data_IF_292033870338
#
_entry.id   IF_292033870338
#
_cell.length_a   1.000
_cell.length_b   1.000
_cell.length_c   1.000
_cell.angle_alpha   90.00
_cell.angle_beta   90.00
_cell.angle_gamma   90.00
#
_symmetry.space_group_name_H-M   'P 1'
#
loop_
_entity.id
_entity.type
_entity.pdbx_description
1 polymer ?
#
# COMPACT_ATOMS: atom_id res chain seq x y z
N UNK A 1 -11.12 -10.78 -26.21
CA UNK A 1 -12.23 -9.88 -26.38
C UNK A 1 -12.69 -9.39 -25.20
N UNK A 2 -12.67 -8.08 -24.57
CA UNK A 2 -12.72 -7.64 -23.60
C UNK A 2 -11.25 -7.81 -22.52
N UNK A 3 -10.79 -7.04 -22.52
CA UNK A 3 -9.46 -6.89 -21.43
C UNK A 3 -10.12 -5.72 -20.88
N UNK A 4 -9.81 -5.85 -19.69
CA UNK A 4 -9.80 -4.47 -18.55
C UNK A 4 -8.92 -4.91 -18.02
N UNK A 5 -7.87 -3.82 -18.22
CA UNK A 5 -6.10 -3.04 -17.59
C UNK A 5 -7.15 -2.14 -16.67
N UNK A 6 -6.71 -2.52 -15.81
CA UNK A 6 -6.38 -1.23 -14.25
C UNK A 6 -5.73 0.17 -14.88
N UNK A 7 -6.07 1.34 -14.70
CA UNK A 7 -5.40 2.28 -15.36
C UNK A 7 -4.66 3.28 -14.35
N UNK A 8 -3.38 3.42 -14.24
CA UNK A 8 -2.86 4.32 -13.29
C UNK A 8 -2.71 5.69 -13.93
N UNK A 9 -3.31 6.76 -13.23
CA UNK A 9 -3.57 8.14 -13.72
C UNK A 9 -2.93 9.16 -12.85
N UNK A 10 -1.34 9.29 -12.78
CA UNK A 10 -1.50 10.42 -12.50
C UNK A 10 -1.09 11.94 -13.36
N UNK A 11 -2.60 12.30 -12.93
CA UNK A 11 -3.15 13.69 -13.90
C UNK A 11 -1.87 14.84 -13.17
N UNK A 12 -0.97 15.43 -13.89
CA UNK A 12 -0.12 16.21 -13.47
C UNK A 12 -0.67 17.87 -14.25
N UNK A 13 -1.66 19.11 -13.28
CA UNK A 13 -2.60 19.57 -14.14
C UNK A 13 -1.57 21.38 -14.00
N UNK A 14 -1.48 21.32 -14.76
CA UNK A 14 -0.80 22.53 -15.72
C UNK A 14 -1.84 23.79 -15.23
N UNK A 15 -2.01 24.84 -14.31
CA UNK A 15 -3.03 25.84 -14.68
C UNK A 15 -2.44 27.30 -14.59
N UNK A 16 -3.12 27.98 -15.54
CA UNK A 16 -3.11 29.11 -16.11
C UNK A 16 -3.70 30.11 -14.88
N UNK A 17 -3.11 31.25 -14.84
CA UNK A 17 -3.73 31.77 -13.70
C UNK A 17 -4.47 32.80 -14.40
N UNK A 18 -5.69 33.10 -14.13
CA UNK A 18 -6.51 34.51 -14.24
C UNK A 18 -6.89 34.99 -12.97
N UNK A 19 -7.60 35.99 -12.18
CA UNK A 19 -8.61 36.42 -11.05
C UNK A 19 -10.07 36.57 -11.40
N UNK A 20 -10.34 36.77 -10.56
CA UNK A 20 -12.10 37.47 -10.52
C UNK A 20 -12.54 37.48 -9.44
N UNK A 21 -12.84 38.60 -9.07
CA UNK A 21 -13.54 39.21 -7.88
C UNK A 21 -15.07 38.33 -7.58
N UNK A 22 -15.50 38.04 -6.19
CA UNK A 22 -16.50 38.21 -5.98
C UNK A 22 -16.88 39.33 -4.49
N UNK A 23 -18.06 39.43 -4.98
CA UNK A 23 -18.85 41.01 -3.96
C UNK A 23 -20.40 40.06 -3.62
N UNK A 24 -20.80 40.67 -2.99
CA UNK A 24 -22.08 40.59 -1.98
C UNK A 24 -22.77 39.12 -1.38
N UNK A 25 -23.38 39.52 -0.61
CA UNK A 25 -23.79 39.88 0.41
C UNK A 25 -25.32 39.07 1.42
N UNK A 26 -25.71 39.22 2.57
CA UNK A 26 -26.18 39.69 3.62
C UNK A 26 -27.34 38.46 3.26
N UNK A 27 -28.03 37.33 4.36
CA UNK A 27 -28.66 38.18 5.14
C UNK A 27 -29.18 37.12 6.97
N UNK A 28 -28.90 37.91 8.31
CA UNK A 28 -29.52 37.40 9.47
C UNK A 28 -31.20 37.18 9.81
N UNK A 29 -31.19 36.20 10.69
CA UNK A 29 -32.85 35.73 11.27
C UNK A 29 -31.89 35.22 12.67
N UNK A 30 -32.42 36.11 13.78
CA UNK A 30 -32.32 35.48 14.91
C UNK A 30 -33.95 35.03 15.46
N UNK A 31 -33.41 33.83 16.69
CA UNK A 31 -34.57 33.83 17.52
C UNK A 31 -34.10 33.21 18.63
N UNK A 32 -33.93 33.54 19.99
CA UNK A 32 -33.70 33.69 21.17
C UNK A 32 -34.96 32.08 21.70
N UNK A 33 -34.99 31.59 22.78
CA UNK A 33 -35.19 31.66 24.18
C UNK A 33 -34.86 30.66 25.12
N UNK A 34 -33.92 30.44 25.95
CA UNK A 34 -34.22 30.58 27.74
C UNK A 34 -34.63 29.41 27.91
N UNK A 35 -33.74 28.55 28.61
CA UNK A 35 -33.67 28.08 29.90
C UNK A 35 -33.92 28.84 31.19
N UNK A 36 -34.94 27.98 32.35
CA UNK A 36 -34.83 28.09 33.85
C UNK A 36 -35.83 27.13 33.97
N UNK A 37 -35.86 26.29 35.10
CA UNK A 37 -35.79 26.14 36.58
C UNK A 37 -35.73 25.32 36.74
N UNK A 38 -35.18 25.07 38.07
CA UNK A 38 -34.97 24.22 39.25
C UNK A 38 -35.98 23.60 40.11
N UNK A 39 -36.97 22.97 40.38
CA UNK A 39 -37.70 22.34 41.86
C UNK A 39 -36.80 20.98 42.34
N UNK A 40 -37.40 20.92 43.61
CA UNK A 40 -36.84 20.12 44.63
C UNK A 40 -38.57 19.20 44.68
N UNK A 41 -37.66 17.50 45.65
CA UNK A 41 -38.73 17.14 46.49
C UNK A 41 -39.14 16.01 46.28
N UNK A 42 -38.24 14.80 46.49
CA UNK A 42 -39.16 13.29 47.50
C UNK A 42 -40.25 12.53 46.84
N UNK A 43 -39.74 11.15 46.45
CA UNK A 43 -40.09 9.90 47.18
C UNK A 43 -39.82 8.96 47.09
N UNK A 44 -39.53 8.31 48.36
CA UNK A 44 -38.78 7.07 48.12
C UNK A 44 -40.28 5.81 47.41
N UNK A 45 -39.90 4.69 46.91
CA UNK A 45 -40.11 3.22 46.26
C UNK A 45 -39.20 2.53 46.14
N UNK A 46 -39.43 1.13 46.88
CA UNK A 46 -38.74 0.25 46.41
C UNK A 46 -39.05 -0.42 45.37
N UNK A 47 -37.75 -0.96 44.58
CA UNK A 47 -37.92 -1.71 43.79
C UNK A 47 -36.69 -2.49 43.13
N UNK A 48 -36.90 -4.04 43.94
CA UNK A 48 -35.98 -5.02 42.94
C UNK A 48 -34.66 -4.96 42.38
N UNK A 49 -33.64 -5.16 42.55
CA UNK A 49 -32.60 -5.60 42.18
C UNK A 49 -32.97 -6.71 40.85
N UNK A 50 -33.05 -6.55 40.27
CA UNK A 50 -32.84 -7.06 38.37
C UNK A 50 -31.56 -7.74 37.96
N UNK A 51 -31.13 -8.61 38.27
CA UNK A 51 -29.64 -8.81 37.65
C UNK A 51 -28.76 -8.36 36.13
N UNK A 52 -27.89 -7.59 36.58
CA UNK A 52 -27.46 -6.76 35.60
C UNK A 52 -26.42 -7.84 34.55
N UNK A 53 -26.67 -7.75 33.31
CA UNK A 53 -26.47 -8.68 32.53
C UNK A 53 -24.59 -8.19 32.58
N UNK A 54 -23.43 -8.89 32.66
CA UNK A 54 -22.41 -8.62 32.94
C UNK A 54 -22.16 -8.18 31.19
N UNK A 55 -21.95 -7.20 30.34
CA UNK A 55 -21.46 -7.33 29.27
C UNK A 55 -19.80 -7.01 29.66
N UNK A 56 -19.75 -8.30 29.09
CA UNK A 56 -18.44 -8.67 28.71
C UNK A 56 -17.52 -7.19 28.62
N UNK A 57 -16.63 -6.77 29.34
CA UNK A 57 -16.06 -5.29 28.78
C UNK A 57 -14.90 -6.26 27.89
N UNK A 58 -15.17 -5.96 26.41
CA UNK A 58 -14.15 -6.69 25.52
C UNK A 58 -13.20 -5.66 25.77
N UNK A 59 -12.16 -5.91 26.61
CA UNK A 59 -10.24 -5.32 26.69
C UNK A 59 -10.20 -5.17 25.76
N UNK A 60 -9.64 -3.59 24.96
CA UNK A 60 -8.88 -3.97 23.82
C UNK A 60 -7.27 -4.51 23.60
N UNK A 61 -7.23 -5.08 22.40
CA UNK A 61 -5.96 -5.75 22.35
C UNK A 61 -4.77 -5.14 22.68
N UNK A 62 -3.49 -5.63 23.06
CA UNK A 62 -2.14 -4.80 23.99
C UNK A 62 -1.34 -4.95 23.31
N UNK A 63 -1.34 -6.20 22.44
CA UNK A 63 0.02 -6.23 21.64
C UNK A 63 0.63 -5.08 21.04
N UNK A 64 1.94 -5.58 20.41
CA UNK A 64 2.42 -4.62 19.80
C UNK A 64 2.56 -4.55 18.19
N UNK A 65 1.81 -3.61 16.79
CA UNK A 65 1.59 -4.06 16.23
C UNK A 65 3.03 -3.31 14.98
N UNK A 66 3.70 -4.05 14.15
CA UNK A 66 4.73 -4.21 13.01
C UNK A 66 4.10 -4.31 11.64
N UNK A 67 4.36 -2.98 11.06
CA UNK A 67 3.55 -3.19 9.81
C UNK A 67 4.59 -2.97 8.61
N UNK A 68 5.04 -4.07 7.53
CA UNK A 68 5.95 -3.23 6.66
C UNK A 68 5.41 -2.91 5.63
N UNK A 69 5.74 -1.78 5.24
CA UNK A 69 5.43 -1.32 3.43
C UNK A 69 5.97 -1.61 3.04
N UNK A 70 5.72 -2.19 2.12
CA UNK A 70 6.06 -3.23 0.46
C UNK A 70 5.63 -2.95 -0.89
N UNK A 71 6.72 -3.35 -1.89
CA UNK A 71 6.58 -2.85 -3.18
C UNK A 71 6.44 -4.23 -3.64
N UNK A 72 4.95 -4.41 -4.52
CA UNK A 72 4.80 -6.11 -4.56
C UNK A 72 5.65 -6.76 -5.83
N UNK A 73 5.67 -8.16 -5.27
CA UNK A 73 6.69 -8.71 -6.06
C UNK A 73 7.99 -8.85 -6.29
N UNK A 74 9.12 -8.01 -5.37
CA UNK A 74 10.30 -7.78 -5.27
C UNK A 74 10.84 -8.67 -4.59
N UNK A 75 11.55 -9.55 -5.06
CA UNK A 75 12.14 -10.72 -4.12
C UNK A 75 13.47 -10.52 -3.32
N UNK A 76 14.12 -9.33 -3.22
CA UNK A 76 14.63 -8.83 -2.54
C UNK A 76 14.24 -8.34 -1.45
N UNK A 77 12.72 -7.37 -1.58
CA UNK A 77 11.40 -7.39 -0.38
C UNK A 77 11.09 -8.46 0.98
N UNK A 78 10.97 -9.48 -0.38
CA UNK A 78 10.67 -10.52 0.26
C UNK A 78 11.17 -11.53 0.87
N UNK A 79 12.49 -11.41 0.73
CA UNK A 79 13.94 -12.18 1.33
C UNK A 79 13.86 -11.22 2.62
N UNK A 80 13.54 -9.78 2.88
CA UNK A 80 13.75 -9.02 4.51
C UNK A 80 12.01 -9.17 4.90
N UNK A 81 11.31 -9.64 4.54
CA UNK A 81 10.15 -9.98 5.20
C UNK A 81 10.13 -10.99 5.75
N UNK A 82 10.64 -11.71 4.96
CA UNK A 82 10.95 -13.35 5.82
C UNK A 82 11.91 -13.12 6.69
N UNK A 83 13.22 -12.78 6.47
CA UNK A 83 14.21 -12.35 7.80
C UNK A 83 13.59 -11.50 8.99
N UNK A 84 12.35 -10.67 8.67
CA UNK A 84 11.78 -10.05 9.88
C UNK A 84 10.83 -11.01 10.34
N UNK A 85 10.34 -11.62 9.64
CA UNK A 85 9.08 -13.08 10.26
C UNK A 85 9.87 -14.02 10.79
N UNK A 86 10.87 -14.29 10.46
CA UNK A 86 11.53 -15.41 11.21
C UNK A 86 12.04 -15.00 12.62
N UNK A 87 12.75 -13.84 12.61
CA UNK A 87 13.46 -12.79 13.59
C UNK A 87 12.12 -12.98 14.78
N UNK A 88 11.15 -12.40 14.66
CA UNK A 88 9.70 -12.61 15.05
C UNK A 88 9.41 -13.69 15.84
N UNK A 89 9.41 -14.48 14.91
CA UNK A 89 8.77 -15.98 14.73
C UNK A 89 9.36 -17.06 15.81
N UNK A 90 11.03 -16.55 15.73
CA UNK A 90 11.76 -17.56 16.74
C UNK A 90 12.34 -17.39 17.66
N UNK A 91 12.59 -15.64 17.71
CA UNK A 91 13.00 -15.06 19.52
C UNK A 91 12.22 -14.81 19.92
N UNK A 92 10.87 -13.87 19.65
CA UNK A 92 9.96 -13.63 20.27
C UNK A 92 8.83 -14.56 20.53
N UNK A 93 8.53 -15.02 19.36
CA UNK A 93 7.61 -16.21 20.07
C UNK A 93 6.18 -15.62 18.92
N UNK A 94 5.88 -14.68 17.92
CA UNK A 94 5.29 -14.18 17.52
C UNK A 94 4.14 -15.45 16.32
N UNK A 95 3.05 -15.75 16.48
CA UNK A 95 2.55 -16.63 15.73
C UNK A 95 1.64 -16.38 14.05
N UNK A 96 1.43 -14.54 14.71
CA UNK A 96 -0.08 -14.08 14.15
C UNK A 96 0.99 -13.38 12.83
N UNK A 97 0.77 -13.47 11.24
CA UNK A 97 0.91 -12.93 10.19
C UNK A 97 -0.07 -12.10 9.17
N UNK A 98 0.02 -11.04 9.31
CA UNK A 98 -0.98 -10.03 9.36
C UNK A 98 -0.92 -9.71 7.74
N UNK A 99 -1.58 -10.47 6.75
CA UNK A 99 -1.35 -10.07 4.91
C UNK A 99 -2.56 -8.78 4.43
N UNK A 100 -1.79 -8.37 3.20
CA UNK A 100 -2.68 -7.55 1.98
C UNK A 100 -3.26 -8.77 1.20
N UNK A 101 -4.16 -9.58 1.79
CA UNK A 101 -4.62 -10.57 1.56
C UNK A 101 -6.00 -10.41 1.81
N UNK A 102 -7.14 -11.17 0.89
CA UNK A 102 -8.65 -11.39 1.49
C UNK A 102 -8.58 -12.76 2.54
N UNK A 103 -9.66 -12.36 3.47
CA UNK A 103 -10.06 -13.39 4.69
C UNK A 103 -9.95 -14.98 4.14
N UNK A 104 -10.83 -15.33 2.62
CA UNK A 104 -11.04 -16.05 2.49
C UNK A 104 -9.80 -17.00 1.71
N UNK A 105 -8.80 -16.03 1.34
CA UNK A 105 -7.57 -16.59 0.62
C UNK A 105 -6.60 -16.81 1.89
N UNK A 106 -6.15 -16.17 2.89
CA UNK A 106 -5.69 -16.69 4.23
C UNK A 106 -6.07 -17.83 4.84
N UNK A 107 -7.17 -17.91 4.66
CA UNK A 107 -7.91 -19.19 5.53
C UNK A 107 -7.67 -20.54 4.79
N UNK A 108 -7.59 -20.27 3.08
CA UNK A 108 -7.05 -21.61 2.66
C UNK A 108 -5.22 -21.81 2.98
N UNK A 109 -4.74 -20.40 2.67
CA UNK A 109 -3.19 -20.56 3.05
C UNK A 109 -3.10 -21.53 4.26
N UNK A 110 -4.03 -21.02 5.38
CA UNK A 110 -4.19 -21.63 6.93
C UNK A 110 -4.55 -23.19 6.95
N UNK A 111 -5.01 -23.51 6.01
CA UNK A 111 -5.62 -25.00 5.89
C UNK A 111 -4.39 -25.68 4.48
N UNK A 112 -3.72 -24.87 3.67
CA UNK A 112 -2.50 -25.36 3.44
C UNK A 112 -1.42 -25.46 4.47
N UNK A 113 -1.01 -24.60 5.51
CA UNK A 113 -0.10 -24.75 6.37
C UNK A 113 -0.39 -26.22 7.02
N UNK A 114 -1.32 -26.86 7.06
CA UNK A 114 -1.53 -27.91 7.77
C UNK A 114 -1.47 -29.37 6.52
N UNK A 115 -1.69 -28.95 5.75
CA UNK A 115 -1.93 -30.39 4.40
C UNK A 115 -0.44 -30.79 4.12
N UNK A 116 0.00 -32.00 3.91
CA UNK A 116 1.24 -32.53 3.69
C UNK A 116 1.68 -32.51 2.11
N UNK A 117 0.78 -31.27 0.65
CA UNK A 117 1.32 -31.18 -0.24
C UNK A 117 1.37 -29.80 -0.44
N UNK A 118 1.45 -29.48 -1.57
CA UNK A 118 0.91 -28.11 -2.07
C UNK A 118 -0.38 -27.93 -3.29
N UNK A 119 -1.21 -28.86 -3.00
CA UNK A 119 -2.30 -28.42 -4.03
C UNK A 119 -3.03 -27.02 -3.54
N UNK A 120 -3.13 -26.67 -2.24
CA UNK A 120 -4.33 -25.92 -2.12
C UNK A 120 -4.00 -24.62 -2.51
N UNK A 121 -2.03 -24.28 -1.93
CA UNK A 121 -0.99 -23.47 -2.81
C UNK A 121 -1.62 -23.08 -4.55
N UNK A 122 -1.23 -24.25 -5.25
CA UNK A 122 -0.69 -24.07 -6.26
C UNK A 122 -2.77 -23.29 -7.30
N UNK A 123 -3.49 -24.26 -6.73
CA UNK A 123 -5.17 -23.59 -6.48
C UNK A 123 -5.13 -21.74 -6.56
N UNK A 124 -4.54 -21.46 -5.73
CA UNK A 124 -4.93 -20.05 -5.00
C UNK A 124 -3.77 -19.50 -6.14
N UNK A 125 -2.12 -19.97 -6.38
CA UNK A 125 -1.06 -19.43 -7.28
C UNK A 125 -2.16 -19.12 -8.69
N UNK A 126 -2.92 -20.20 -9.26
CA UNK A 126 -3.32 -20.27 -10.23
C UNK A 126 -4.82 -18.99 -10.59
N UNK A 127 -5.29 -19.02 -9.22
CA UNK A 127 -6.18 -17.50 -9.10
C UNK A 127 -5.99 -16.28 -8.86
N UNK A 128 -4.36 -16.67 -8.56
CA UNK A 128 -3.54 -15.10 -8.89
C UNK A 128 -3.46 -14.76 -10.44
N UNK A 129 -3.42 -15.61 -11.34
CA UNK A 129 -3.13 -15.36 -12.64
C UNK A 129 -3.93 -13.79 -13.19
N UNK A 130 -3.48 -13.07 -13.85
CA UNK A 130 -2.87 -11.03 -14.12
C UNK A 130 -2.82 -10.32 -12.97
N UNK A 131 -2.87 -10.88 -11.73
CA UNK A 131 -2.30 -9.99 -10.63
C UNK A 131 -1.21 -10.18 -10.36
N UNK A 132 -0.47 -9.03 -9.57
CA UNK A 132 1.28 -9.10 -9.71
C UNK A 132 1.15 -9.84 -7.82
N UNK A 133 0.28 -10.89 -7.66
CA UNK A 133 0.68 -11.77 -6.65
C UNK A 133 0.63 -13.48 -7.66
N UNK A 134 0.76 -13.38 -8.64
CA UNK A 134 0.94 -14.33 -9.57
C UNK A 134 2.73 -14.22 -10.03
N UNK A 135 3.48 -13.94 -8.91
CA UNK A 135 4.46 -14.39 -9.04
C UNK A 135 5.44 -14.94 -8.48
N UNK A 136 6.20 -16.18 -8.90
CA UNK A 136 7.23 -17.11 -8.34
C UNK A 136 8.00 -17.36 -7.20
N UNK A 137 8.46 -15.63 -6.87
CA UNK A 137 9.20 -15.44 -5.85
C UNK A 137 7.83 -15.33 -4.75
N UNK A 138 6.91 -15.04 -5.00
CA UNK A 138 5.93 -14.89 -3.85
C UNK A 138 5.41 -16.53 -3.25
N UNK A 139 5.26 -17.25 -3.99
CA UNK A 139 5.13 -18.54 -4.20
C UNK A 139 5.96 -19.14 -3.17
N UNK A 140 7.15 -18.94 -3.75
CA UNK A 140 8.30 -19.71 -2.75
C UNK A 140 8.55 -18.90 -1.03
N UNK A 141 8.06 -18.02 -1.30
CA UNK A 141 7.91 -16.70 -0.03
C UNK A 141 6.68 -17.42 0.92
N UNK A 142 6.02 -17.95 0.44
CA UNK A 142 4.93 -19.08 0.87
C UNK A 142 5.69 -20.34 1.89
N UNK A 143 6.26 -20.72 0.55
CA UNK A 143 6.67 -22.42 1.09
C UNK A 143 8.05 -21.99 2.01
N UNK A 144 8.41 -21.20 1.69
CA UNK A 144 9.65 -21.12 2.88
C UNK A 144 8.98 -20.65 4.00
N UNK A 145 7.89 -20.06 4.26
CA UNK A 145 6.94 -19.66 5.40
C UNK A 145 7.07 -21.19 6.12
N UNK A 146 5.88 -21.79 5.25
CA UNK A 146 5.42 -23.29 5.31
C UNK A 146 6.47 -24.24 6.20
N UNK A 147 8.02 -24.44 5.62
CA UNK A 147 9.26 -24.82 5.80
C UNK A 147 9.58 -24.72 7.18
N UNK A 148 10.05 -23.21 7.36
CA UNK A 148 10.70 -22.87 8.51
C UNK A 148 10.20 -22.33 9.45
N UNK A 149 8.83 -21.70 9.54
CA UNK A 149 7.88 -21.09 10.75
C UNK A 149 6.51 -21.60 10.65
N UNK A 150 6.25 -23.23 10.76
CA UNK A 150 4.99 -23.72 10.62
C UNK A 150 3.91 -23.59 10.96
N UNK A 151 3.98 -23.09 12.41
CA UNK A 151 3.02 -22.61 13.24
C UNK A 151 2.13 -20.98 12.89
N UNK A 152 3.00 -20.76 11.35
CA UNK A 152 2.40 -18.94 11.22
C UNK A 152 0.94 -19.09 11.08
N UNK A 153 0.38 -18.36 11.35
CA UNK A 153 -1.33 -18.32 11.14
C UNK A 153 -1.21 -16.82 10.27
N UNK A 154 -2.03 -17.08 9.38
CA UNK A 154 -1.99 -15.90 8.56
C UNK A 154 -3.69 -15.16 8.63
N UNK A 155 -3.50 -13.98 8.64
CA UNK A 155 -4.92 -13.40 8.99
C UNK A 155 -4.72 -11.85 7.72
N UNK A 156 -5.69 -12.02 6.94
CA UNK A 156 -5.71 -11.59 5.80
C UNK A 156 -7.00 -10.61 5.70
N UNK A 157 -6.85 -9.51 5.67
CA UNK A 157 -7.70 -8.31 5.93
C UNK A 157 -8.07 -7.54 5.00
N UNK A 158 -7.22 -7.61 4.07
CA UNK A 158 -7.79 -6.76 2.21
C UNK A 158 -9.23 -7.33 1.87
N UNK A 159 -9.36 -6.48 1.03
CA UNK A 159 -10.57 -7.19 0.05
C UNK A 159 -10.21 -7.84 -0.61
N UNK A 160 -10.94 -8.99 -1.47
CA UNK A 160 -10.02 -9.81 -2.41
C UNK A 160 -10.90 -9.08 -3.48
N UNK A 161 -9.83 -9.30 -4.85
CA UNK A 161 -10.65 -9.45 -6.23
C UNK A 161 -11.19 -10.89 -6.74
N UNK A 162 -10.15 -11.98 -6.13
CA UNK A 162 -11.25 -13.36 -6.45
C UNK A 162 -12.41 -14.26 -5.60
N UNK A 163 -13.13 -12.86 -5.30
CA UNK A 163 -14.43 -13.29 -4.51
C UNK A 163 -15.33 -13.79 -5.15
N UNK A 164 -15.28 -14.61 -6.61
CA UNK A 164 -16.35 -15.35 -7.39
C UNK A 164 -15.51 -16.73 -7.67
N UNK A 165 -14.14 -16.58 -8.10
CA UNK A 165 -13.14 -17.55 -7.41
C UNK A 165 -12.83 -18.30 -6.27
N UNK A 166 -11.86 -17.96 -6.04
CA UNK A 166 -11.27 -18.37 -4.70
C UNK A 166 -12.05 -18.09 -3.56
N UNK A 167 -12.75 -17.32 -3.34
CA UNK A 167 -13.63 -16.86 -2.34
C UNK A 167 -15.25 -17.88 -2.31
N UNK A 168 -15.50 -18.08 -3.79
CA UNK A 168 -16.85 -19.29 -3.88
C UNK A 168 -16.33 -20.74 -3.47
N UNK A 169 -15.10 -20.94 -4.22
CA UNK A 169 -14.43 -22.10 -3.70
C UNK A 169 -14.42 -22.55 -2.13
N UNK A 170 -14.01 -20.98 -1.38
CA UNK A 170 -13.64 -21.35 -0.23
C UNK A 170 -15.04 -21.87 0.59
N UNK A 171 -16.31 -20.96 0.53
CA UNK A 171 -17.52 -21.27 0.99
C UNK A 171 -18.38 -22.58 0.29
N UNK A 172 -17.86 -23.13 -0.59
CA UNK A 172 -18.17 -24.55 -0.69
C UNK A 172 -17.40 -25.56 -0.27
N UNK A 173 -16.00 -25.10 0.34
CA UNK A 173 -15.26 -26.08 1.22
C UNK A 173 -15.93 -25.97 2.56
N UNK A 174 -16.38 -24.83 2.99
CA UNK A 174 -17.31 -24.74 4.49
C UNK A 174 -18.27 -25.19 4.14
N UNK A 175 -19.13 -25.54 3.39
CA UNK A 175 -20.64 -26.02 2.98
C UNK A 175 -20.32 -27.34 2.97
N UNK A 176 -19.22 -28.08 2.36
CA UNK A 176 -19.02 -29.31 2.39
C UNK A 176 -18.12 -29.84 3.53
N UNK A 177 -17.87 -29.22 4.77
CA UNK A 177 -17.81 -30.04 5.94
C UNK A 177 -18.60 -29.56 6.60
N UNK A 178 -19.88 -28.94 6.90
CA UNK A 178 -21.24 -28.39 7.46
C UNK A 178 -20.42 -27.77 8.42
N UNK A 179 -19.36 -26.61 7.92
CA UNK A 179 -19.58 -24.95 8.63
C UNK A 179 -20.41 -23.61 8.29
N UNK A 180 -21.26 -24.24 7.54
CA UNK A 180 -22.35 -22.92 7.12
C UNK A 180 -22.87 -22.29 7.83
N UNK A 181 -22.88 -22.59 9.36
CA UNK A 181 -23.46 -21.59 10.54
C UNK A 181 -21.80 -21.31 11.46
N UNK A 182 -20.60 -21.46 10.84
CA UNK A 182 -19.56 -20.76 11.50
C UNK A 182 -19.29 -19.24 11.16
N UNK A 183 -18.44 -18.94 11.95
CA UNK A 183 -17.86 -17.61 11.82
C UNK A 183 -17.16 -16.88 10.58
N UNK A 184 -16.31 -18.58 10.40
CA UNK A 184 -15.51 -18.37 8.86
C UNK A 184 -16.24 -18.22 7.97
N UNK A 185 -17.74 -18.96 7.62
CA UNK A 185 -18.62 -18.38 6.40
C UNK A 185 -19.04 -17.05 6.97
N UNK A 186 -19.61 -16.43 7.90
CA UNK A 186 -19.91 -15.42 7.47
C UNK A 186 -18.80 -14.31 7.77
N UNK A 187 -17.57 -13.92 7.60
CA UNK A 187 -16.18 -13.36 7.60
C UNK A 187 -16.34 -13.76 5.48
N UNK A 188 -15.86 -14.81 5.33
CA UNK A 188 -16.03 -14.99 3.57
C UNK A 188 -17.54 -14.43 3.11
N UNK A 189 -18.30 -14.70 3.06
CA UNK A 189 -19.29 -14.05 2.54
C UNK A 189 -19.02 -12.25 3.13
N UNK A 190 -18.90 -11.92 3.86
CA UNK A 190 -18.67 -10.34 4.60
C UNK A 190 -17.32 -10.05 3.16
N UNK A 191 -16.19 -10.79 3.07
CA UNK A 191 -15.05 -10.62 2.85
C UNK A 191 -15.86 -10.62 0.53
N UNK A 192 -16.03 -11.34 0.25
CA UNK A 192 -16.82 -11.56 -0.92
C UNK A 192 -17.59 -10.29 -0.81
N UNK A 193 -18.47 -9.72 -0.28
CA UNK A 193 -19.20 -8.82 -0.34
C UNK A 193 -18.27 -7.29 -0.33
N UNK A 194 -17.28 -6.91 0.52
CA UNK A 194 -16.84 -6.10 0.44
C UNK A 194 -15.61 -6.21 -1.04
N UNK A 195 -15.11 -6.98 -1.80
CA UNK A 195 -14.82 -7.03 -2.96
C UNK A 195 -15.59 -6.86 -3.96
N UNK A 196 -16.87 -7.34 -4.17
CA UNK A 196 -17.94 -7.00 -5.13
C UNK A 196 -18.56 -5.38 -5.00
N UNK A 197 -18.65 -4.93 -3.68
CA UNK A 197 -18.65 -3.09 -4.11
C UNK A 197 -17.31 -2.58 -3.90
N UNK A 198 -16.55 -3.15 -3.87
CA UNK A 198 -15.17 -2.25 -4.15
C UNK A 198 -14.97 -2.13 -5.90
N UNK A 199 -14.73 -3.21 -6.30
CA UNK A 199 -14.85 -3.68 -7.86
C UNK A 199 -15.72 -3.37 -8.88
N UNK A 200 -17.31 -2.45 -8.32
CA UNK A 200 -18.31 -2.05 -8.98
C UNK A 200 -18.24 -0.69 -9.24
N UNK A 201 -17.13 0.12 -8.32
CA UNK A 201 -17.11 1.66 -8.17
C UNK A 201 -15.48 1.90 -8.14
N UNK A 202 -14.88 1.12 -7.97
CA UNK A 202 -13.51 1.43 -7.66
C UNK A 202 -12.98 2.35 -6.22
N UNK A 203 -13.89 2.36 -5.24
CA UNK A 203 -13.92 3.13 -4.07
C UNK A 203 -12.63 2.84 -3.51
N UNK A 204 -11.53 4.12 -3.70
CA UNK A 204 -10.28 3.65 -2.63
C UNK A 204 -10.43 3.76 -1.51
N UNK A 205 -11.32 4.45 -0.80
CA UNK A 205 -11.42 5.30 0.17
C UNK A 205 -12.77 4.26 1.05
N UNK A 206 -13.49 2.82 0.64
CA UNK A 206 -13.81 1.82 0.85
C UNK A 206 -13.18 0.81 1.16
N UNK A 207 -12.18 0.67 0.23
CA UNK A 207 -11.01 -0.46 0.67
C UNK A 207 -10.24 0.17 1.95
N UNK A 208 -10.10 1.29 1.75
CA UNK A 208 -9.24 1.74 3.06
C UNK A 208 -9.71 1.77 4.43
N UNK A 209 -11.04 1.79 4.77
CA UNK A 209 -11.80 2.03 6.00
C UNK A 209 -12.33 0.06 5.94
N UNK A 210 -12.17 -0.78 5.26
CA UNK A 210 -12.45 -1.70 5.27
C UNK A 210 -11.27 -2.84 5.63
N UNK A 211 -10.05 -2.46 5.14
CA UNK A 211 -9.03 -2.86 5.47
C UNK A 211 -8.21 -2.54 6.86
N UNK A 212 -8.79 -1.55 7.76
CA UNK A 212 -8.73 -1.02 9.01
C UNK A 212 -9.76 -2.24 10.28
N UNK A 213 -10.68 -2.08 9.12
CA UNK A 213 -11.67 -2.60 10.20
C UNK A 213 -11.47 -3.98 10.39
N UNK A 214 -11.26 -4.70 9.25
CA UNK A 214 -10.62 -6.12 9.21
C UNK A 214 -9.34 -6.26 9.79
N UNK A 215 -9.13 -5.37 9.74
CA UNK A 215 -7.50 -5.48 10.79
C UNK A 215 -7.73 -5.23 12.44
N UNK A 216 -8.56 -4.64 12.51
CA UNK A 216 -9.04 -4.42 13.83
C UNK A 216 -9.71 -5.45 14.54
N UNK A 217 -10.71 -6.04 13.70
CA UNK A 217 -12.07 -7.56 14.11
C UNK A 217 -10.57 -8.71 14.35
N UNK A 218 -9.69 -8.84 13.36
CA UNK A 218 -8.72 -9.81 13.57
C UNK A 218 -7.88 -9.94 14.77
N UNK A 219 -7.46 -8.94 14.65
CA UNK A 219 -6.09 -8.28 15.69
C UNK A 219 -7.07 -8.06 17.50
N UNK A 220 -8.06 -7.72 17.35
CA UNK A 220 -8.82 -7.92 19.09
C UNK A 220 -9.05 -8.98 19.12
N UNK A 221 -9.18 -10.21 18.82
CA UNK A 221 -8.79 -11.91 19.46
C UNK A 221 -7.77 -12.44 19.63
N UNK A 222 -6.44 -11.42 19.37
CA UNK A 222 -5.63 -11.98 19.77
C UNK A 222 -5.15 -11.60 21.44
N UNK A 223 -5.83 -10.64 21.97
CA UNK A 223 -5.64 -10.45 23.34
C UNK A 223 -4.44 -9.72 23.34
N UNK A 224 -3.09 -10.20 23.92
CA UNK A 224 -1.89 -9.50 23.97
C UNK A 224 -0.76 -10.02 23.24
N UNK A 225 -1.00 -10.58 22.16
CA UNK A 225 -0.29 -10.88 21.27
C UNK A 225 0.10 -10.03 20.33
N UNK A 226 1.75 -9.98 20.16
CA UNK A 226 2.16 -8.86 19.08
C UNK A 226 2.19 -10.10 17.32
N UNK A 227 2.16 -8.94 16.71
CA UNK A 227 1.97 -9.03 15.40
C UNK A 227 2.63 -8.38 14.54
N UNK A 228 2.84 -8.92 13.03
CA UNK A 228 3.37 -8.56 11.88
C UNK A 228 2.66 -8.40 10.71
N UNK A 229 2.52 -7.08 10.00
CA UNK A 229 1.64 -6.85 8.92
C UNK A 229 2.45 -6.76 7.51
N UNK A 230 2.35 -7.20 6.73
CA UNK A 230 2.98 -7.13 5.29
C UNK A 230 1.91 -6.17 4.15
N UNK A 231 2.23 -5.09 3.47
CA UNK A 231 0.92 -4.46 3.22
C UNK A 231 1.89 -3.78 2.28
N UNK A 232 1.01 -3.22 1.04
CA UNK A 232 1.51 -2.43 0.27
C UNK A 232 1.82 -0.83 0.98
N UNK A 233 3.22 -0.53 0.69
CA UNK A 233 3.64 0.82 1.58
C UNK A 233 2.73 1.85 1.48
N UNK A 234 1.77 2.25 0.54
CA UNK A 234 0.36 3.01 1.20
C UNK A 234 -0.20 2.89 1.89
N UNK A 235 -0.19 1.72 2.41
CA UNK A 235 -1.01 1.13 3.84
C UNK A 235 -0.89 1.70 4.98
N UNK A 236 0.45 1.63 4.89
CA UNK A 236 1.81 1.46 6.45
C UNK A 236 2.20 2.58 6.94
N UNK A 237 2.13 3.93 6.04
CA UNK A 237 2.41 5.42 6.40
C UNK A 237 1.77 5.68 7.85
N UNK A 238 2.03 5.94 8.77
CA UNK A 238 1.57 6.65 9.96
C UNK A 238 1.19 7.76 10.21
N UNK A 239 1.54 8.59 9.11
CA UNK A 239 0.96 9.99 8.96
C UNK A 239 0.74 10.30 7.18
N UNK A 240 0.42 9.17 6.92
CA UNK A 240 0.09 8.95 5.37
C UNK A 240 -1.28 9.07 5.02
N UNK A 241 -2.15 9.30 4.04
CA UNK A 241 -3.58 9.67 3.72
C UNK A 241 -3.47 8.19 2.47
N UNK A 242 -5.02 8.11 2.30
CA UNK A 242 -5.19 7.28 1.28
C UNK A 242 -4.79 7.53 0.26
N UNK A 243 -4.32 6.36 -0.62
CA UNK A 243 -3.68 6.72 -1.84
C UNK A 243 -4.43 7.10 -2.96
N UNK A 244 -5.40 7.14 -3.25
CA UNK A 244 -6.11 7.13 -4.04
C UNK A 244 -7.16 8.65 -4.26
N UNK A 245 -7.29 8.84 -3.48
CA UNK A 245 -8.08 9.92 -3.36
C UNK A 245 -7.57 11.59 -1.86
N UNK A 246 -6.35 10.73 -1.53
CA UNK A 246 -6.17 11.70 -0.27
C UNK A 246 -7.14 12.48 0.23
N UNK A 247 -8.22 11.84 0.52
CA UNK A 247 -8.68 12.15 1.50
C UNK A 247 -9.50 12.02 3.02
N UNK A 248 -9.01 10.87 3.11
CA UNK A 248 -9.31 10.17 4.36
C UNK A 248 -7.60 9.62 4.83
N UNK A 249 -7.29 9.16 5.91
CA UNK A 249 -6.30 8.66 6.46
C UNK A 249 -5.85 7.23 6.29
N UNK A 250 -4.42 6.61 5.71
CA UNK A 250 -4.61 5.33 5.24
C UNK A 250 -4.46 4.25 6.81
N UNK A 251 -4.76 2.74 6.06
CA UNK A 251 -4.83 2.04 7.49
C UNK A 251 -3.84 2.23 8.63
N UNK A 252 -2.84 2.09 8.24
CA UNK A 252 -1.64 2.45 9.73
C UNK A 252 -1.74 3.88 10.02
N UNK A 253 -2.39 5.15 9.77
CA UNK A 253 -2.38 5.94 10.28
C UNK A 253 -3.88 5.46 10.91
N UNK A 254 -4.85 5.47 10.75
CA UNK A 254 -6.07 4.71 10.89
C UNK A 254 -5.54 3.84 12.52
N UNK A 255 -5.04 2.72 12.07
CA UNK A 255 -4.63 2.10 13.27
C UNK A 255 -3.61 2.77 14.52
N UNK A 256 -3.22 3.90 14.26
CA UNK A 256 -2.49 4.87 15.40
C UNK A 256 -3.44 5.45 15.96
N UNK A 257 -4.15 6.44 15.23
CA UNK A 257 -5.04 6.99 16.16
C UNK A 257 -6.17 5.88 16.84
N UNK A 258 -6.14 4.71 16.71
CA UNK A 258 -7.10 3.39 17.03
C UNK A 258 -5.81 3.12 19.14
N UNK A 259 -4.81 2.33 18.76
CA UNK A 259 -4.14 1.67 19.22
C UNK A 259 -2.82 2.33 19.45
N UNK A 260 -2.92 4.05 19.42
CA UNK A 260 -1.54 5.03 19.97
C UNK A 260 -0.12 4.28 19.62
N UNK A 261 0.41 4.73 20.75
CA UNK A 261 1.98 4.58 19.64
C UNK A 261 2.78 3.29 20.18
N UNK A 262 1.44 2.47 19.97
CA UNK A 262 1.95 0.71 19.83
C UNK A 262 1.86 -0.03 19.21
N UNK A 263 1.92 1.23 17.97
CA UNK A 263 2.37 0.58 16.39
C UNK A 263 3.76 0.97 15.95
N UNK A 264 4.41 0.10 14.97
CA UNK A 264 5.42 0.84 14.60
C UNK A 264 5.44 0.68 13.36
N UNK A 265 5.98 1.06 11.96
CA UNK A 265 5.96 0.98 10.33
C UNK A 265 7.48 0.97 9.90
N UNK A 266 7.80 0.42 8.93
CA UNK A 266 8.75 0.46 8.04
C UNK A 266 8.30 0.17 6.65
N UNK A 267 8.99 1.46 5.87
CA UNK A 267 8.32 1.34 4.66
C UNK A 267 9.91 0.63 3.38
N UNK A 268 9.66 -0.77 3.39
CA UNK A 268 10.80 -1.42 2.85
C UNK A 268 10.77 -1.54 1.34
N UNK A 269 9.60 -0.53 0.80
CA UNK A 269 9.73 -0.32 -0.49
C UNK A 269 10.75 0.52 -1.19
N UNK A 270 11.60 1.04 -0.65
CA UNK A 270 12.89 1.66 -0.89
C UNK A 270 14.29 0.97 -1.01
N UNK A 271 14.01 -0.20 -0.43
CA UNK A 271 14.55 -1.17 -1.10
C UNK A 271 14.84 -1.84 -2.59
N UNK A 272 13.59 -1.81 -3.51
CA UNK A 272 13.47 -1.94 -4.32
C UNK A 272 14.34 -1.14 -5.38
N UNK A 273 14.30 0.03 -4.75
CA UNK A 273 15.16 0.78 -5.32
C UNK A 273 16.83 0.94 -5.95
N UNK A 274 17.34 0.19 -4.55
CA UNK A 274 18.58 -0.26 -4.18
C UNK A 274 19.04 -1.43 -5.46
N UNK A 275 19.60 -1.17 -6.80
CA UNK A 275 20.13 -1.59 -7.55
C UNK A 275 21.50 -1.09 -8.23
N UNK A 276 22.15 -1.91 -8.52
CA UNK A 276 23.56 -1.16 -8.97
C UNK A 276 23.47 -1.57 -10.51
N UNK A 277 23.64 -1.16 -11.22
CA UNK A 277 23.95 -0.18 -12.60
C UNK A 277 24.16 -2.05 -13.19
N UNK A 278 23.67 -2.01 -14.63
CA UNK A 278 23.26 -3.22 -14.86
C UNK A 278 24.52 -3.35 -16.45
N UNK A 279 25.36 -2.23 -16.42
CA UNK A 279 26.27 -1.52 -17.27
C UNK A 279 26.64 -0.82 -17.40
N UNK A 280 27.58 -0.12 -18.19
CA UNK A 280 28.44 1.46 -18.36
C UNK A 280 28.48 1.40 -19.56
N UNK A 281 27.82 2.13 -20.22
CA UNK A 281 27.59 2.89 -21.33
C UNK A 281 28.47 4.28 -21.93
N UNK A 282 28.94 4.96 -22.90
CA UNK A 282 29.68 6.19 -22.79
C UNK A 282 28.37 7.34 -23.81
N UNK A 283 28.75 8.11 -23.48
CA UNK A 283 27.65 9.44 -23.49
C UNK A 283 28.50 10.60 -23.56
N UNK A 284 28.40 11.36 -24.78
CA UNK A 284 29.17 12.62 -25.51
C UNK A 284 27.66 13.93 -25.04
N UNK A 285 28.09 14.57 -24.17
CA UNK A 285 27.99 15.97 -23.69
C UNK A 285 28.77 17.02 -23.95
N UNK A 286 28.25 18.34 -24.48
CA UNK A 286 28.91 19.23 -24.75
C UNK A 286 30.65 19.08 -25.13
N UNK A 287 30.87 18.08 -25.88
CA UNK A 287 32.00 17.54 -26.59
C UNK A 287 32.98 16.85 -26.11
N UNK A 288 32.59 16.58 -24.60
CA UNK A 288 33.09 15.91 -23.19
C UNK A 288 32.66 14.31 -23.58
N UNK A 289 33.39 12.85 -23.20
CA UNK A 289 32.16 11.66 -23.44
C UNK A 289 32.36 11.68 -21.75
N UNK A 290 31.40 11.22 -21.14
CA UNK A 290 31.42 10.55 -19.69
C UNK A 290 30.93 8.98 -19.53
N UNK A 291 31.59 8.30 -18.61
CA UNK A 291 31.00 7.12 -18.38
C UNK A 291 29.15 7.43 -17.86
N UNK A 292 28.51 6.27 -18.69
CA UNK A 292 26.89 6.29 -18.44
C UNK A 292 26.54 4.79 -17.62
N UNK A 293 26.36 5.15 -16.42
CA UNK A 293 25.78 3.67 -15.69
C UNK A 293 24.06 3.54 -15.87
N UNK A 294 23.98 2.70 -16.25
CA UNK A 294 22.77 1.70 -16.96
C UNK A 294 21.82 1.47 -15.91
N UNK A 295 20.36 1.77 -15.79
CA UNK A 295 19.63 1.11 -14.51
C UNK A 295 18.44 0.71 -14.99
N UNK A 296 18.93 0.58 -16.30
CA UNK A 296 17.50 -0.79 -17.00
C UNK A 296 15.86 0.67 -17.28
N UNK A 297 15.06 0.03 -17.39
CA UNK A 297 13.36 -0.06 -18.12
C UNK A 297 12.76 -0.04 -17.22
N UNK A 298 11.73 1.21 -17.44
CA UNK A 298 10.59 1.16 -17.09
C UNK A 298 9.67 1.71 -17.89
N UNK A 299 8.26 0.87 -17.98
CA UNK A 299 7.30 0.20 -18.59
C UNK A 299 6.53 1.77 -18.44
N UNK A 300 5.82 2.54 -19.47
CA UNK A 300 5.17 3.28 -19.04
C UNK A 300 3.68 3.35 -19.91
N UNK A 301 3.32 1.72 -19.69
CA UNK A 301 2.18 1.79 -20.25
C UNK A 301 0.40 2.16 -19.28
N UNK A 302 -0.53 3.04 -20.14
CA UNK A 302 -1.17 3.57 -19.42
C UNK A 302 -1.30 5.60 -19.33
N UNK A 303 0.20 5.75 -19.99
CA UNK A 303 0.58 7.01 -20.52
C UNK A 303 0.68 6.93 -21.83
N UNK A 304 -0.10 8.06 -22.13
CA UNK A 304 -0.59 8.49 -23.54
C UNK A 304 0.76 9.16 -23.65
N UNK A 305 1.03 8.13 -25.75
CA UNK A 305 2.06 8.44 -26.52
C UNK A 305 3.49 7.96 -26.12
N UNK A 306 3.51 7.06 -24.62
CA UNK A 306 4.43 6.79 -24.31
C UNK A 306 4.96 5.22 -23.70
N UNK A 307 5.96 4.76 -24.33
CA UNK A 307 5.95 2.87 -24.34
C UNK A 307 6.60 2.54 -22.55
N UNK A 308 8.01 3.68 -22.76
CA UNK A 308 8.96 3.18 -21.89
C UNK A 308 9.68 4.31 -21.52
N UNK A 309 10.59 4.52 -20.53
CA UNK A 309 12.07 5.34 -20.00
C UNK A 309 12.94 4.18 -19.80
N UNK A 310 14.27 5.06 -20.10
CA UNK A 310 15.07 4.06 -19.72
C UNK A 310 16.18 5.41 -18.99
N UNK A 311 17.08 5.10 -18.20
CA UNK A 311 17.82 5.74 -17.12
C UNK A 311 19.17 5.32 -17.33
N UNK A 312 20.00 6.11 -17.19
CA UNK A 312 21.41 6.35 -17.47
C UNK A 312 21.55 7.61 -16.14
N UNK A 313 23.17 7.23 -15.26
CA UNK A 313 23.73 8.28 -14.85
C UNK A 313 25.02 8.34 -14.99
N UNK A 314 25.33 10.03 -15.05
CA UNK A 314 26.54 10.03 -15.82
C UNK A 314 27.64 10.65 -14.82
N UNK A 315 28.46 9.85 -14.83
CA UNK A 315 29.50 10.00 -13.82
C UNK A 315 30.42 11.09 -13.67
N UNK A 316 30.52 11.80 -13.08
CA UNK A 316 31.65 12.81 -12.51
C UNK A 316 31.21 13.48 -13.67
N UNK A 317 30.29 14.16 -14.02
CA UNK A 317 29.32 14.83 -14.77
C UNK A 317 29.37 16.50 -13.71
N UNK A 318 28.41 16.64 -13.18
CA UNK A 318 27.70 17.55 -12.18
C UNK A 318 28.43 18.75 -12.38
N UNK A 319 29.99 19.01 -11.89
CA UNK A 319 30.51 19.76 -11.80
C UNK A 319 30.66 20.98 -13.51
N UNK A 320 30.51 20.15 -14.22
CA UNK A 320 30.75 20.53 -15.74
C UNK A 320 29.49 21.18 -16.00
N UNK A 321 28.03 20.60 -15.66
CA UNK A 321 26.86 20.96 -16.26
C UNK A 321 26.25 21.72 -15.15
N UNK A 322 26.53 21.83 -14.49
CA UNK A 322 25.87 22.65 -13.04
C UNK A 322 25.45 24.38 -13.30
N UNK A 323 25.69 24.96 -14.23
CA UNK A 323 25.83 26.46 -14.95
C UNK A 323 25.39 25.91 -16.27
N UNK A 324 24.59 25.40 -16.61
CA UNK A 324 24.30 25.03 -17.98
C UNK A 324 22.56 25.82 -17.73
N UNK A 325 22.14 26.19 -18.84
CA UNK A 325 20.64 26.91 -19.00
C UNK A 325 19.68 25.56 -18.32
N UNK A 326 19.12 25.93 -17.42
CA UNK A 326 17.68 25.39 -16.58
C UNK A 326 16.69 25.46 -16.96
N UNK A 327 15.47 24.38 -17.30
CA UNK A 327 14.12 24.49 -18.02
C UNK A 327 13.83 23.97 -16.41
N UNK A 328 12.21 24.69 -16.95
CA UNK A 328 11.20 24.58 -16.12
C UNK A 328 10.35 23.26 -16.35
N UNK A 329 11.56 22.27 -15.62
CA UNK A 329 10.67 20.58 -15.77
C UNK A 329 11.44 19.75 -14.89
N UNK A 330 10.77 19.06 -13.98
CA UNK A 330 11.09 18.76 -13.14
C UNK A 330 10.75 16.96 -13.07
N UNK A 331 12.06 15.95 -12.32
CA UNK A 331 11.44 14.60 -12.43
C UNK A 331 12.08 14.84 -11.20
N UNK A 332 10.31 14.00 -9.98
CA UNK A 332 10.79 13.47 -8.71
C UNK A 332 11.43 12.50 -8.66
N UNK A 333 12.45 12.08 -7.54
CA UNK A 333 13.08 11.39 -7.20
C UNK A 333 12.88 9.78 -7.09
N UNK A 334 11.17 10.05 -6.83
CA UNK A 334 10.84 8.92 -6.88
C UNK A 334 10.19 8.43 -8.22
N UNK A 335 10.06 8.85 -9.06
CA UNK A 335 10.21 8.58 -10.70
C UNK A 335 11.67 7.78 -11.25
N UNK A 336 12.40 8.22 -10.30
CA UNK A 336 13.79 6.87 -10.70
C UNK A 336 13.95 5.73 -10.38
N UNK A 337 14.57 4.45 -11.13
CA UNK A 337 14.41 3.52 -10.63
C UNK A 337 15.62 2.72 -9.99
N UNK A 338 16.76 3.67 -9.48
CA UNK A 338 17.65 4.04 -8.12
C UNK A 338 17.69 5.37 -7.36
N UNK A 339 17.70 5.18 -6.30
CA UNK A 339 18.08 6.27 -5.15
C UNK A 339 19.08 7.71 -5.66
N UNK A 340 18.31 8.38 -5.57
CA UNK A 340 18.97 10.08 -5.95
C UNK A 340 19.90 11.09 -5.24
N UNK A 341 21.22 11.08 -5.19
CA UNK A 341 22.04 11.82 -4.54
C UNK A 341 21.73 13.18 -4.98
N UNK A 342 22.33 14.63 -4.51
CA UNK A 342 22.42 15.70 -5.19
C UNK A 342 23.82 15.43 -5.46
N UNK A 343 24.24 16.59 -6.37
CA UNK A 343 25.48 16.24 -7.36
C UNK A 343 25.84 15.15 -8.33
N UNK A 344 24.12 14.50 -9.16
CA UNK A 344 24.24 13.66 -9.80
C UNK A 344 23.66 14.49 -11.26
N UNK A 345 24.06 13.82 -12.21
CA UNK A 345 23.70 14.24 -13.56
C UNK A 345 22.65 12.21 -13.84
N UNK A 346 21.92 13.02 -15.12
CA UNK A 346 21.14 11.85 -15.53
C UNK A 346 20.82 12.07 -17.16
N UNK A 347 20.34 10.75 -17.67
CA UNK A 347 19.88 10.92 -19.00
C UNK A 347 18.99 10.21 -18.70
N UNK A 348 17.77 9.98 -19.17
CA UNK A 348 16.39 10.06 -19.13
C UNK A 348 16.10 10.10 -20.90
N UNK A 349 15.87 8.38 -21.33
CA UNK A 349 15.29 8.45 -22.80
C UNK A 349 13.63 7.87 -22.55
N UNK A 350 13.10 8.97 -23.07
CA UNK A 350 11.64 8.39 -23.18
C UNK A 350 11.38 7.97 -24.70
N UNK A 351 11.19 6.90 -24.70
CA UNK A 351 10.14 6.05 -26.15
C UNK A 351 9.02 5.98 -26.19
N UNK A 352 8.55 6.79 -27.05
CA UNK A 352 6.92 6.59 -27.47
C UNK A 352 6.71 5.21 -28.06
N UNK A 353 5.52 5.63 -27.94
CA UNK A 353 4.63 4.11 -29.20
C UNK A 353 4.65 4.17 -30.27
N UNK A 354 4.90 5.03 -31.23
CA UNK A 354 5.62 5.18 -32.54
C UNK A 354 7.27 5.13 -32.60
N UNK A 355 7.68 4.38 -31.48
CA UNK A 355 8.70 4.32 -31.78
C UNK A 355 10.45 5.38 -31.71
N UNK A 356 9.68 6.46 -31.85
CA UNK A 356 10.72 7.59 -31.32
C UNK A 356 10.92 8.23 -29.90
N UNK A 357 12.29 8.66 -29.82
CA UNK A 357 13.07 8.66 -29.02
C UNK A 357 13.30 10.09 -28.18
N UNK A 358 12.53 10.45 -27.38
CA UNK A 358 13.32 11.70 -26.47
C UNK A 358 14.20 11.78 -25.84
N UNK A 359 15.25 12.35 -25.72
CA UNK A 359 16.91 12.55 -24.37
C UNK A 359 16.47 13.87 -23.88
N UNK A 360 16.19 13.57 -23.05
CA UNK A 360 15.82 14.71 -21.40
C UNK A 360 17.29 14.62 -21.01
N UNK A 361 17.85 15.77 -20.30
CA UNK A 361 19.27 15.55 -19.00
C UNK A 361 18.78 16.33 -18.57
N UNK A 362 19.03 15.58 -16.71
CA UNK A 362 18.29 16.30 -15.42
C UNK A 362 19.68 16.22 -14.95
N UNK A 363 19.48 17.22 -13.84
CA UNK A 363 20.84 17.88 -12.63
C UNK A 363 20.13 17.59 -11.25
N UNK A 364 20.90 16.74 -10.44
CA UNK A 364 20.33 16.99 -8.75
C UNK A 364 21.33 18.18 -8.07
N UNK A 365 20.22 19.01 -8.06
CA UNK A 365 20.79 20.43 -7.37
C UNK A 365 20.16 20.23 -5.85
N UNK A 366 19.58 19.44 -5.42
CA UNK A 366 18.80 19.71 -4.24
C UNK A 366 17.53 20.38 -3.90
N UNK A 367 16.72 20.53 -4.98
CA UNK A 367 15.89 21.27 -5.42
C UNK A 367 14.74 20.23 -5.03
N UNK A 368 13.81 21.26 -4.30
CA UNK A 368 12.38 20.59 -3.55
C UNK A 368 11.25 21.22 -4.31
N UNK A 369 10.27 20.54 -5.41
CA UNK A 369 9.03 21.39 -5.81
C UNK A 369 7.80 20.90 -5.09
N UNK A 370 7.18 21.81 -4.93
CA UNK A 370 6.13 21.60 -3.91
C UNK A 370 6.15 20.29 -2.67
N UNK A 371 7.27 20.50 -2.06
CA UNK A 371 7.66 19.86 -0.94
C UNK A 371 8.13 18.41 -1.41
N UNK A 372 8.71 17.94 -2.90
CA UNK A 372 9.10 16.72 -3.49
C UNK A 372 10.54 17.05 -3.82
N UNK A 373 11.20 16.32 -3.72
CA UNK A 373 12.98 16.39 -4.09
C UNK A 373 12.56 15.93 -5.32
N UNK A 374 13.51 16.75 -6.25
CA UNK A 374 13.33 16.54 -7.73
C UNK A 374 14.43 17.01 -8.21
N UNK A 375 14.84 15.89 -9.54
CA UNK A 375 16.04 16.66 -10.54
C UNK A 375 15.46 17.46 -11.60
N UNK A 376 15.81 18.70 -11.94
CA UNK A 376 15.33 19.97 -12.84
C UNK A 376 16.34 19.51 -14.07
N UNK A 377 15.38 19.32 -15.12
CA UNK A 377 16.08 19.25 -16.34
C UNK A 377 17.22 20.66 -17.05
N UNK A 378 18.44 20.60 -17.88
CA UNK A 378 19.04 21.30 -18.48
C UNK A 378 18.89 21.05 -19.75
N UNK A 379 19.23 22.49 -20.28
CA UNK A 379 19.72 22.34 -22.36
C UNK A 379 21.19 21.46 -22.71
N UNK A 380 21.13 21.04 -22.75
CA UNK A 380 23.10 20.18 -23.66
C UNK A 380 23.44 21.03 -24.37
N UNK A 381 22.68 22.17 -25.16
CA UNK A 381 23.14 22.66 -26.18
C UNK A 381 24.48 23.41 -26.57
#
# INVERSE_FOLDING_TARGET
MNDYNLTFVAKAKMMLVQPLLLALIVILVVSSLTACDNSTAGKTASKSAQPTKDVPVVTQASGSIYLYGEAHGVAKILDKEYKLWSQYYHNEGMRHLFVELSYFTVEYLNLWMQSDNDDILEEIYDDWERTLNHNPDIKEFYKKIKSKCPETIFHGTDIGHQYDITGSRFLSYLAANDLGESEKYTLTMEAIRQGRVFYSKEDGVYRENKMTENFIREFEKLSNESVMGIYGSAHTGLDEMDYTTQTIPCMANQLQEHYGFNIYSENLSKIAKDIEPSRVDYISLQGKEYAASYFGKQDLNGFKDYAHREFWRLEDAYEDVQDLPLVDNYLPYDNYLMPIEVGQVFVVNSTKTDGSVQRDYYLSSGQVVEGVNSTQQFTAE
#
